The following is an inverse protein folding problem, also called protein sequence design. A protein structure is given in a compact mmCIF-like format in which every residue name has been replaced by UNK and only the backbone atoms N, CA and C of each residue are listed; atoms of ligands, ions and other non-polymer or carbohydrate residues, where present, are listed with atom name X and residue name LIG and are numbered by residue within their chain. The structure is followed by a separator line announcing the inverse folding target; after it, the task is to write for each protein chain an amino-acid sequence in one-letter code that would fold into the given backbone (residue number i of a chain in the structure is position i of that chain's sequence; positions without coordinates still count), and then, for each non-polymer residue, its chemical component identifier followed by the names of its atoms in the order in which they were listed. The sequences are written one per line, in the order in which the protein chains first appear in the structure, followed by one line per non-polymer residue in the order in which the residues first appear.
data_IF_228747989242
#
_entry.id   IF_228747989242
#
_cell.length_a   1.000
_cell.length_b   1.000
_cell.length_c   1.000
_cell.angle_alpha   90.00
_cell.angle_beta   90.00
_cell.angle_gamma   90.00
#
_symmetry.space_group_name_H-M   'P 1'
#
loop_
_entity.id
_entity.type
_entity.pdbx_description
1 polymer ?
#
# COMPACT_ATOMS: atom_id res chain seq x y z
N UNK A 1 -16.17 -16.05 23.20
CA UNK A 1 -16.17 -14.88 22.46
C UNK A 1 -16.14 -16.18 21.32
N UNK A 2 -17.02 -16.49 20.66
CA UNK A 2 -17.12 -16.95 18.97
C UNK A 2 -15.90 -16.06 18.26
N UNK A 3 -15.16 -16.37 17.46
CA UNK A 3 -13.88 -16.04 16.97
C UNK A 3 -14.50 -16.57 15.64
N UNK A 4 -14.93 -15.09 14.59
CA UNK A 4 -15.20 -15.11 12.85
C UNK A 4 -14.00 -16.51 12.36
N UNK A 5 -14.86 -17.53 11.58
CA UNK A 5 -13.16 -17.80 10.76
C UNK A 5 -12.79 -16.98 9.84
N UNK A 6 -11.47 -16.84 10.26
CA UNK A 6 -10.70 -15.82 9.18
C UNK A 6 -10.74 -16.80 7.90
N UNK A 7 -10.85 -15.75 6.18
CA UNK A 7 -10.71 -16.46 5.25
C UNK A 7 -9.68 -16.77 5.20
N UNK A 8 -9.01 -17.85 4.39
CA UNK A 8 -7.74 -18.16 3.54
C UNK A 8 -7.10 -17.27 2.86
N UNK A 9 -5.96 -16.62 3.42
CA UNK A 9 -5.54 -15.64 2.01
C UNK A 9 -5.28 -16.15 0.78
N UNK A 10 -5.25 -15.74 -0.13
CA UNK A 10 -4.90 -16.00 -1.34
C UNK A 10 -3.84 -16.79 -1.73
N UNK A 11 -2.65 -16.09 -1.07
CA UNK A 11 -1.52 -16.24 -0.82
C UNK A 11 -1.29 -17.85 -0.55
N UNK A 12 -1.92 -18.02 0.33
CA UNK A 12 -1.60 -19.11 1.64
C UNK A 12 -2.12 -20.60 0.52
N UNK A 13 -3.37 -20.10 -0.29
CA UNK A 13 -4.28 -20.74 -1.24
C UNK A 13 -3.52 -21.43 -2.50
N UNK A 14 -2.14 -20.33 -3.23
CA UNK A 14 -1.86 -20.33 -3.93
C UNK A 14 -0.66 -21.48 -3.80
N UNK A 15 0.11 -21.40 -2.34
CA UNK A 15 0.76 -22.07 -1.98
C UNK A 15 0.80 -23.50 -1.71
N UNK A 16 -0.52 -23.67 -1.60
CA UNK A 16 -1.05 -25.32 -0.80
C UNK A 16 -1.10 -26.07 -2.28
N UNK A 17 -1.51 -24.94 -3.73
CA UNK A 17 -1.84 -25.71 -4.67
C UNK A 17 -1.07 -26.37 -5.83
N UNK A 18 0.79 -25.39 -5.19
CA UNK A 18 2.09 -25.28 -5.50
C UNK A 18 2.69 -26.79 -4.96
N UNK A 19 2.65 -26.87 -3.26
CA UNK A 19 3.35 -27.61 -2.38
C UNK A 19 2.54 -27.63 -1.11
N UNK A 20 1.51 -28.43 -1.13
CA UNK A 20 0.79 -28.39 0.27
C UNK A 20 1.55 -28.82 1.66
N UNK A 21 2.89 -29.03 1.26
CA UNK A 21 3.33 -28.98 2.72
C UNK A 21 4.14 -27.47 2.76
N UNK A 22 4.42 -26.51 1.93
CA UNK A 22 5.30 -25.23 1.91
C UNK A 22 4.23 -24.64 2.14
N UNK A 23 3.30 -24.71 2.73
CA UNK A 23 1.98 -23.54 3.47
C UNK A 23 2.46 -23.43 4.81
N UNK A 24 2.81 -24.32 5.56
CA UNK A 24 3.84 -24.13 7.00
C UNK A 24 4.99 -23.89 6.81
N UNK A 25 5.51 -23.31 5.79
CA UNK A 25 6.98 -23.16 5.92
C UNK A 25 6.84 -22.03 6.88
N UNK A 26 8.33 -21.14 7.27
CA UNK A 26 8.42 -19.89 7.54
C UNK A 26 8.68 -18.98 6.23
N UNK A 27 8.16 -17.98 6.66
CA UNK A 27 8.33 -17.14 5.05
C UNK A 27 9.25 -16.21 5.49
N UNK A 28 10.07 -15.99 4.96
CA UNK A 28 11.70 -15.00 5.19
C UNK A 28 11.26 -14.04 5.49
N UNK A 29 11.55 -13.52 6.99
CA UNK A 29 11.03 -12.35 7.41
C UNK A 29 11.38 -11.22 7.02
N UNK A 30 12.99 -11.04 6.29
CA UNK A 30 13.58 -10.02 5.54
C UNK A 30 13.47 -10.00 4.34
N UNK A 31 12.93 -10.76 3.74
CA UNK A 31 12.28 -10.46 2.48
C UNK A 31 10.66 -9.96 2.18
N UNK A 32 10.16 -10.40 3.26
CA UNK A 32 9.07 -9.52 3.80
C UNK A 32 8.74 -8.04 4.37
N UNK A 33 10.15 -7.86 4.62
CA UNK A 33 10.11 -6.56 5.71
C UNK A 33 10.70 -5.64 4.35
N UNK A 34 11.51 -6.57 3.98
CA UNK A 34 12.21 -5.16 2.26
C UNK A 34 10.77 -4.96 0.91
N UNK A 35 10.25 -6.29 0.86
CA UNK A 35 9.17 -6.55 0.01
C UNK A 35 8.13 -5.09 0.24
N UNK A 36 7.49 -5.09 1.80
CA UNK A 36 6.38 -4.10 2.35
C UNK A 36 6.79 -3.26 2.11
N UNK A 37 8.58 -2.54 2.44
CA UNK A 37 8.85 -1.00 2.43
C UNK A 37 9.04 -1.16 1.01
N UNK A 38 9.45 -1.45 -0.26
CA UNK A 38 9.00 -1.00 -1.53
C UNK A 38 7.59 -0.87 -2.03
N UNK A 39 6.63 -1.91 -1.25
CA UNK A 39 5.24 -2.12 -1.46
C UNK A 39 4.72 -0.91 -1.28
N UNK A 40 5.05 0.02 0.03
CA UNK A 40 4.75 1.14 0.63
C UNK A 40 5.60 1.80 0.02
N UNK A 41 6.79 2.44 -0.66
CA UNK A 41 7.33 3.29 -1.42
C UNK A 41 6.23 3.47 -2.77
N UNK A 42 6.09 2.59 -3.44
CA UNK A 42 5.21 2.16 -5.23
C UNK A 42 4.03 2.42 -4.48
N UNK A 43 3.21 2.13 -3.57
CA UNK A 43 1.67 2.27 -3.33
C UNK A 43 1.57 3.66 -2.29
N UNK A 44 2.49 4.41 -1.91
CA UNK A 44 2.44 5.77 -2.04
C UNK A 44 1.57 6.73 -2.91
N UNK A 45 0.44 6.63 -3.11
CA UNK A 45 0.28 7.05 -4.45
C UNK A 45 0.16 8.61 -4.28
N UNK A 46 0.00 9.71 -5.13
CA UNK A 46 0.15 10.72 -5.42
C UNK A 46 -0.07 11.14 -3.76
N UNK A 47 0.79 11.89 -2.83
CA UNK A 47 0.67 12.93 -1.88
C UNK A 47 -0.25 13.77 -2.00
N UNK A 48 -1.48 13.77 -1.90
CA UNK A 48 -2.36 14.90 -1.04
C UNK A 48 -1.56 16.27 -0.72
N UNK A 49 -0.75 16.57 -0.15
CA UNK A 49 -0.03 17.30 0.38
C UNK A 49 1.05 17.95 -0.15
N UNK A 50 0.97 17.25 -1.69
CA UNK A 50 1.71 17.70 -2.63
C UNK A 50 0.73 18.22 -3.71
N UNK A 51 -0.15 17.70 -4.13
CA UNK A 51 -1.48 18.30 -4.74
C UNK A 51 -1.89 19.44 -3.78
N UNK A 52 -2.09 19.35 -2.66
CA UNK A 52 -2.41 20.54 -1.80
C UNK A 52 -2.03 22.37 -2.29
N UNK A 53 -0.43 21.43 -1.55
CA UNK A 53 0.90 22.57 -2.28
C UNK A 53 0.85 23.52 -3.50
N UNK A 54 0.45 22.42 -4.48
CA UNK A 54 -0.01 23.07 -5.71
C UNK A 54 -0.96 23.89 -5.98
N UNK A 55 -1.90 23.36 -5.65
CA UNK A 55 -3.32 24.43 -5.30
C UNK A 55 -3.23 25.82 -4.48
N UNK A 56 -2.44 25.32 -3.49
CA UNK A 56 -2.55 26.72 -2.40
C UNK A 56 -1.73 27.59 -3.48
N UNK A 57 -0.59 27.35 -4.25
CA UNK A 57 0.55 28.45 -4.99
C UNK A 57 -0.44 28.51 -6.18
N UNK A 58 -1.19 27.54 -7.33
CA UNK A 58 -2.15 28.43 -8.06
C UNK A 58 -3.12 29.63 -7.79
N UNK A 59 -3.67 29.10 -6.36
CA UNK A 59 -4.78 30.36 -6.03
C UNK A 59 -4.06 31.23 -5.62
N UNK A 60 -2.75 31.62 -5.19
CA UNK A 60 -2.12 32.81 -4.84
C UNK A 60 -1.63 33.58 -6.00
N UNK A 61 -1.44 32.95 -7.38
CA UNK A 61 -0.72 33.66 -8.23
C UNK A 61 -2.29 34.06 -8.94
N UNK A 62 -3.39 33.34 -9.18
CA UNK A 62 -4.52 33.47 -9.26
C UNK A 62 -5.39 34.84 -9.13
N UNK A 63 -4.96 35.11 -7.73
CA UNK A 63 -5.46 36.52 -6.84
C UNK A 63 -4.77 37.35 -7.19
N UNK A 64 -2.89 37.00 -7.34
CA UNK A 64 -2.22 38.57 -7.76
C UNK A 64 -2.31 38.61 -9.32
N UNK A 65 -2.94 37.50 -10.29
CA UNK A 65 -3.08 38.24 -11.30
C UNK A 65 -4.65 39.11 -11.72
N UNK A 66 -5.38 38.91 -10.37
CA UNK A 66 -6.51 39.60 -10.62
C UNK A 66 -8.03 38.87 -11.60
N UNK A 67 -7.57 37.60 -11.96
CA UNK A 67 -8.20 36.30 -12.60
C UNK A 67 -9.28 36.39 -11.32
N UNK A 68 -9.03 36.14 -10.36
CA UNK A 68 -10.04 36.09 -9.23
C UNK A 68 -10.23 36.74 -8.08
#
# INVERSE_FOLDING_TARGET
MSRKPSSIAISKLARYACDPKAVFDKVDAGAVRYGNRAHNALGAGPSVIKFGAIAAILFAVAKYLGLI
#
